data_IF_755095910008
#
_entry.id   IF_755095910008
#
_cell.length_a   1.000
_cell.length_b   1.000
_cell.length_c   1.000
_cell.angle_alpha   90.00
_cell.angle_beta   90.00
_cell.angle_gamma   90.00
#
_symmetry.space_group_name_H-M   'P 1'
#
loop_
_entity.id
_entity.type
_entity.pdbx_description
1 polymer ?
#
# COMPACT_ATOMS: atom_id res chain seq x y z
N UNK A 1 -22.04 14.59 -14.10
CA UNK A 1 -20.98 13.18 -13.79
C UNK A 1 -19.98 14.07 -13.35
N UNK A 2 -19.73 13.68 -11.71
CA UNK A 2 -18.63 13.91 -10.52
C UNK A 2 -17.17 13.82 -11.57
N UNK A 3 -16.50 14.75 -11.49
CA UNK A 3 -14.98 14.61 -11.88
C UNK A 3 -13.73 14.16 -10.53
N UNK A 4 -13.16 13.33 -10.70
CA UNK A 4 -12.26 13.06 -9.84
C UNK A 4 -10.97 12.96 -10.47
N UNK A 5 -9.78 13.84 -9.52
CA UNK A 5 -8.67 13.51 -9.97
C UNK A 5 -8.02 12.75 -8.79
N UNK A 6 -7.10 11.50 -9.64
CA UNK A 6 -6.41 10.78 -8.85
C UNK A 6 -4.85 10.69 -9.07
N UNK A 7 -3.74 11.31 -8.09
CA UNK A 7 -2.69 11.28 -8.44
C UNK A 7 -1.93 10.25 -7.59
N UNK A 8 -1.03 9.65 -8.46
CA UNK A 8 -0.66 7.97 -8.43
C UNK A 8 -1.72 7.44 -9.09
N UNK A 9 -2.53 7.33 -9.51
CA UNK A 9 -3.42 5.76 -10.24
C UNK A 9 -2.61 4.67 -10.54
N UNK A 10 -1.40 4.66 -10.84
CA UNK A 10 -0.44 3.35 -10.85
C UNK A 10 -0.58 2.52 -9.63
N UNK A 11 -0.41 3.25 -8.77
CA UNK A 11 -0.92 2.94 -7.23
C UNK A 11 -1.02 1.84 -7.01
N UNK A 12 -1.50 0.89 -5.82
CA UNK A 12 -2.44 0.50 -5.25
C UNK A 12 -3.47 0.76 -4.97
N UNK A 13 -3.30 1.53 -4.29
CA UNK A 13 -4.80 2.74 -3.66
C UNK A 13 -5.48 3.18 -4.87
N UNK A 14 -4.55 4.14 -5.91
CA UNK A 14 -5.30 4.94 -7.32
C UNK A 14 -5.69 3.82 -7.64
N UNK A 15 -5.04 2.86 -8.20
CA UNK A 15 -6.14 1.60 -8.99
C UNK A 15 -7.15 0.95 -8.24
N UNK A 16 -7.11 1.25 -7.17
CA UNK A 16 -8.77 0.12 -6.75
C UNK A 16 -9.58 1.62 -6.56
N UNK A 17 -9.50 2.54 -6.30
CA UNK A 17 -9.96 3.75 -6.17
C UNK A 17 -10.65 4.22 -7.38
N UNK A 18 -9.82 4.22 -8.39
CA UNK A 18 -10.20 4.44 -10.02
C UNK A 18 -11.34 3.01 -10.26
N UNK A 19 -11.43 2.36 -9.80
CA UNK A 19 -12.06 1.26 -10.27
C UNK A 19 -13.34 1.46 -9.34
N UNK A 20 -12.91 2.01 -7.88
CA UNK A 20 -14.40 2.22 -7.14
C UNK A 20 -15.25 3.31 -7.51
N UNK A 21 -14.75 4.34 -8.15
CA UNK A 21 -15.17 5.62 -8.28
C UNK A 21 -15.80 5.36 -10.03
N UNK A 22 -15.31 4.82 -10.34
CA UNK A 22 -16.07 4.33 -12.08
C UNK A 22 -17.10 3.50 -11.87
N UNK A 23 -17.16 2.35 -10.63
CA UNK A 23 -18.48 1.69 -10.68
C UNK A 23 -19.66 2.64 -10.04
N UNK A 24 -19.23 4.06 -9.45
CA UNK A 24 -19.81 5.22 -8.66
C UNK A 24 -20.51 6.41 -10.02
N UNK A 25 -19.61 6.17 -11.46
CA UNK A 25 -20.31 6.68 -12.40
C UNK A 25 -18.95 7.76 -12.62
N UNK A 26 -18.44 8.06 -11.83
CA UNK A 26 -17.50 9.19 -11.73
C UNK A 26 -16.27 9.51 -13.20
N UNK A 27 -16.13 10.61 -13.73
CA UNK A 27 -15.12 10.57 -14.70
C UNK A 27 -14.01 10.62 -13.83
N UNK A 28 -13.17 9.93 -14.07
CA UNK A 28 -12.12 9.45 -13.06
C UNK A 28 -10.68 10.45 -14.11
N UNK A 29 -10.08 11.00 -13.59
CA UNK A 29 -8.75 11.15 -14.07
C UNK A 29 -7.28 11.24 -13.65
N UNK A 30 -6.85 10.07 -14.03
CA UNK A 30 -5.47 9.91 -13.30
C UNK A 30 -4.16 10.15 -13.92
N UNK A 31 -3.52 10.93 -12.68
CA UNK A 31 -2.30 11.22 -13.05
C UNK A 31 -1.55 10.26 -12.75
N UNK A 32 -0.44 9.83 -13.85
CA UNK A 32 0.46 8.45 -13.48
C UNK A 32 2.37 9.33 -14.42
N UNK A 33 3.44 8.76 -13.99
CA UNK A 33 4.35 9.79 -14.05
C UNK A 33 4.61 8.90 -15.83
N UNK A 34 5.53 9.69 -16.28
CA UNK A 34 6.43 9.34 -17.44
C UNK A 34 7.42 8.05 -17.14
N UNK A 35 7.66 6.82 -18.06
CA UNK A 35 8.50 6.13 -17.60
C UNK A 35 8.91 5.52 -19.20
N UNK A 36 9.93 4.91 -19.01
CA UNK A 36 10.61 4.49 -20.15
C UNK A 36 9.32 3.14 -20.90
N UNK A 37 9.56 2.70 -19.71
CA UNK A 37 8.69 1.01 -19.93
C UNK A 37 7.30 1.66 -19.02
N UNK A 38 6.24 0.76 -19.12
CA UNK A 38 4.89 0.59 -19.47
C UNK A 38 4.76 0.97 -17.50
N UNK A 39 4.15 1.23 -16.49
CA UNK A 39 3.77 1.39 -15.49
C UNK A 39 2.12 1.23 -15.05
N UNK A 40 1.52 0.32 -16.00
CA UNK A 40 0.15 0.64 -15.95
C UNK A 40 -0.33 -0.52 -15.53
N UNK A 41 0.09 -1.91 -15.16
CA UNK A 41 -0.12 -2.95 -14.97
C UNK A 41 -1.47 -3.22 -13.67
N UNK A 42 -1.28 -2.07 -12.76
CA UNK A 42 -2.77 -2.28 -11.87
C UNK A 42 -3.89 -1.64 -12.24
N UNK A 43 -3.79 -0.93 -13.51
CA UNK A 43 -4.71 -0.36 -14.26
C UNK A 43 -5.20 -0.88 -15.56
N UNK A 44 -4.85 -1.59 -16.13
CA UNK A 44 -4.93 -1.90 -17.79
C UNK A 44 -5.69 -2.85 -17.98
N UNK A 45 -6.98 -3.17 -16.97
CA UNK A 45 -8.03 -4.21 -16.68
C UNK A 45 -9.32 -3.27 -16.62
N UNK A 46 -8.96 -1.49 -16.61
CA UNK A 46 -9.35 -0.13 -16.55
C UNK A 46 -9.39 0.09 -18.10
N UNK A 47 -8.31 0.32 -18.52
CA UNK A 47 -8.38 0.59 -20.07
C UNK A 47 -9.55 0.97 -21.07
N UNK A 48 -9.51 2.28 -21.46
CA UNK A 48 -10.65 2.28 -22.49
C UNK A 48 -9.71 3.00 -23.53
N UNK A 49 -10.40 2.57 -24.77
CA UNK A 49 -9.62 3.40 -26.37
C UNK A 49 -9.91 5.08 -26.03
N UNK A 50 -8.76 5.90 -26.49
CA UNK A 50 -8.84 7.22 -26.41
C UNK A 50 -9.74 7.84 -27.82
N UNK A 51 -10.13 6.88 -28.44
CA UNK A 51 -10.72 7.35 -29.23
C UNK A 51 -12.17 6.40 -29.23
N UNK A 52 -12.94 6.91 -28.42
CA UNK A 52 -14.09 6.25 -27.91
C UNK A 52 -14.68 7.73 -27.28
N UNK A 53 -15.41 8.18 -27.39
CA UNK A 53 -16.44 9.35 -27.54
C UNK A 53 -16.84 9.72 -25.97
N UNK A 54 -17.01 8.51 -25.41
CA UNK A 54 -17.67 8.03 -23.83
C UNK A 54 -16.96 7.39 -23.07
N UNK A 55 -16.05 7.52 -22.91
CA UNK A 55 -14.80 7.04 -21.84
C UNK A 55 -15.02 8.01 -20.61
N UNK A 56 -14.69 7.29 -19.41
CA UNK A 56 -15.42 8.02 -18.03
C UNK A 56 -13.78 8.07 -17.62
N UNK A 57 -12.72 7.09 -17.88
CA UNK A 57 -11.18 6.83 -17.12
C UNK A 57 -10.38 7.53 -18.44
N UNK A 58 -10.03 8.75 -18.32
CA UNK A 58 -8.48 9.44 -18.63
C UNK A 58 -7.24 9.34 -18.08
N UNK A 59 -6.55 9.43 -18.96
CA UNK A 59 -4.63 8.87 -17.99
C UNK A 59 -4.24 10.81 -18.49
N UNK A 60 -3.46 11.15 -17.57
CA UNK A 60 -2.72 12.06 -17.68
C UNK A 60 -1.39 12.02 -17.13
N UNK A 61 -0.79 12.58 -18.37
CA UNK A 61 1.04 12.20 -17.43
C UNK A 61 1.47 13.63 -16.99
N UNK A 62 1.89 13.45 -15.52
CA UNK A 62 2.05 14.55 -14.40
C UNK A 62 3.12 13.88 -13.33
N UNK A 63 3.59 14.80 -12.57
CA UNK A 63 4.95 14.93 -11.44
C UNK A 63 4.31 15.89 -10.99
N UNK A 64 4.50 15.50 -8.98
CA UNK A 64 4.26 15.91 -7.99
C UNK A 64 5.25 17.11 -8.13
N UNK A 65 6.41 17.38 -8.41
CA UNK A 65 7.56 17.67 -8.86
C UNK A 65 7.23 19.21 -9.47
N UNK A 66 6.46 19.36 -10.45
CA UNK A 66 6.46 19.79 -11.13
C UNK A 66 4.68 21.17 -11.23
N UNK A 67 5.12 22.15 -10.69
CA UNK A 67 4.00 22.85 -10.04
C UNK A 67 3.36 23.44 -11.61
N UNK A 68 3.55 23.58 -12.53
CA UNK A 68 2.75 24.10 -13.97
C UNK A 68 2.04 22.94 -14.51
N UNK A 69 2.75 22.33 -14.13
CA UNK A 69 1.98 20.64 -15.32
C UNK A 69 0.88 20.16 -14.39
N UNK A 70 1.17 20.34 -12.87
CA UNK A 70 -0.09 20.33 -11.51
C UNK A 70 -1.15 21.28 -12.24
N UNK A 71 -0.98 22.33 -12.06
CA UNK A 71 -1.82 23.73 -12.22
C UNK A 71 -2.70 23.62 -13.40
N UNK A 72 -1.79 23.61 -15.09
CA UNK A 72 -2.45 23.25 -15.86
C UNK A 72 -3.62 21.88 -15.96
N UNK A 73 -2.86 20.93 -15.15
CA UNK A 73 -3.86 19.36 -15.26
C UNK A 73 -5.22 20.38 -14.45
N UNK A 74 -4.74 19.98 -13.34
CA UNK A 74 -5.94 21.13 -12.27
C UNK A 74 -7.13 22.02 -13.30
N UNK A 75 -6.59 22.64 -13.80
CA UNK A 75 -7.10 23.89 -14.78
C UNK A 75 -7.89 23.10 -15.97
N UNK A 76 -7.62 22.05 -16.69
CA UNK A 76 -8.24 21.24 -17.60
C UNK A 76 -9.42 20.38 -17.21
N UNK A 77 -8.79 19.86 -15.97
CA UNK A 77 -9.80 18.84 -15.37
C UNK A 77 -11.23 19.49 -14.78
N UNK A 78 -10.44 20.15 -14.08
CA UNK A 78 -11.43 21.29 -13.09
C UNK A 78 -12.48 20.40 -12.29
N UNK A 79 -11.53 19.55 -11.41
CA UNK A 79 -12.14 18.23 -10.80
C UNK A 79 -13.05 18.79 -9.54
N UNK A 80 -13.95 17.68 -8.76
CA UNK A 80 -15.26 18.47 -7.96
C UNK A 80 -14.47 17.33 -6.82
N UNK A 81 -13.00 16.48 -6.92
CA UNK A 81 -12.79 15.62 -5.59
C UNK A 81 -11.37 15.85 -6.43
N UNK A 82 -10.21 15.67 -5.36
CA UNK A 82 -8.88 15.37 -5.60
C UNK A 82 -8.68 14.01 -4.58
N UNK A 83 -7.82 13.01 -4.90
CA UNK A 83 -7.15 12.39 -4.29
C UNK A 83 -5.59 12.22 -4.65
N UNK A 84 -5.26 13.20 -3.76
CA UNK A 84 -3.54 12.98 -3.62
C UNK A 84 -3.13 11.65 -2.59
N UNK A 85 -2.76 11.04 -4.06
CA UNK A 85 -2.28 9.52 -3.44
C UNK A 85 -0.53 9.46 -3.85
N UNK A 86 -0.36 10.38 -5.16
CA UNK A 86 1.04 10.02 -5.07
C UNK A 86 1.98 10.20 -4.27
N UNK A 87 3.04 9.41 -3.80
CA UNK A 87 3.90 9.81 -2.65
C UNK A 87 5.60 8.85 -3.58
N UNK A 88 6.54 9.05 -3.16
CA UNK A 88 7.79 8.10 -2.89
C UNK A 88 7.47 7.62 -1.25
N UNK A 89 7.00 6.44 -1.80
CA UNK A 89 6.25 6.08 -0.21
C UNK A 89 7.25 4.84 0.55
N UNK A 90 7.98 4.03 -0.12
CA UNK A 90 9.44 3.70 0.12
C UNK A 90 10.04 4.02 1.46
N UNK A 91 9.90 3.99 2.78
CA UNK A 91 10.34 4.59 4.06
C UNK A 91 11.67 4.06 3.78
N UNK A 92 12.17 3.12 3.45
CA UNK A 92 14.02 2.73 3.73
C UNK A 92 14.35 3.32 2.39
N UNK A 93 13.94 3.52 1.20
CA UNK A 93 14.54 4.19 0.43
C UNK A 93 14.70 6.19 0.54
N UNK A 94 14.02 6.42 1.28
CA UNK A 94 13.72 7.69 1.87
C UNK A 94 14.73 8.25 2.32
N UNK A 95 16.11 7.22 3.17
CA UNK A 95 17.21 7.53 3.53
C UNK A 95 18.35 8.20 2.65
N UNK A 96 18.01 7.29 1.34
CA UNK A 96 19.05 7.90 0.39
C UNK A 96 18.31 8.62 -0.66
N UNK A 97 17.20 9.31 -0.66
CA UNK A 97 17.03 10.22 -1.52
C UNK A 97 15.93 11.11 -0.99
N UNK A 98 16.33 11.80 0.46
CA UNK A 98 15.37 12.83 0.98
C UNK A 98 15.09 13.44 0.34
N UNK A 99 15.71 14.59 -0.36
CA UNK A 99 15.15 16.02 -1.38
C UNK A 99 14.44 15.52 -2.14
N UNK A 100 14.68 14.45 -2.38
CA UNK A 100 13.61 14.01 -4.04
C UNK A 100 11.75 13.63 -3.07
N UNK A 101 12.06 13.07 -2.27
CA UNK A 101 11.21 12.71 -1.12
C UNK A 101 10.38 14.12 -0.35
N UNK A 102 11.29 14.87 -0.11
CA UNK A 102 10.74 16.21 0.78
C UNK A 102 10.07 16.88 -0.86
N UNK A 103 10.54 17.11 -1.76
CA UNK A 103 9.91 18.06 -2.65
C UNK A 103 8.44 17.39 -3.62
N UNK A 104 8.44 15.88 -3.40
CA UNK A 104 7.29 15.10 -4.47
C UNK A 104 6.29 15.04 -3.25
N UNK A 105 6.65 14.49 -2.00
CA UNK A 105 5.51 14.24 -1.00
C UNK A 105 5.33 15.53 -0.10
N UNK A 106 6.42 16.51 0.35
CA UNK A 106 5.72 17.54 1.00
C UNK A 106 5.42 18.26 -0.04
N UNK A 107 6.18 19.08 -0.57
CA UNK A 107 6.12 20.32 -1.56
C UNK A 107 5.04 19.60 -2.53
N UNK A 108 5.14 18.83 -3.03
CA UNK A 108 3.83 18.09 -4.02
C UNK A 108 2.35 18.74 -3.35
N UNK A 109 2.44 17.91 -2.13
CA UNK A 109 0.79 18.65 -1.34
C UNK A 109 0.87 19.83 -1.58
N UNK A 110 1.63 20.77 -1.09
CA UNK A 110 1.15 22.37 -1.87
C UNK A 110 1.14 23.02 -2.80
N UNK A 111 1.75 22.57 -3.82
CA UNK A 111 1.56 22.90 -5.03
C UNK A 111 -0.22 22.01 -5.63
N UNK A 112 -0.51 21.43 -5.41
CA UNK A 112 -2.06 21.11 -5.25
C UNK A 112 -3.15 22.00 -4.70
N UNK A 113 -2.56 21.72 -3.43
CA UNK A 113 -3.43 23.04 -2.50
C UNK A 113 -3.46 24.97 -3.45
N UNK A 114 -2.39 25.13 -3.62
CA UNK A 114 -1.98 26.49 -4.36
C UNK A 114 -2.45 26.52 -5.77
N UNK A 115 -2.85 25.11 -6.04
CA UNK A 115 -3.20 25.31 -7.68
C UNK A 115 -4.96 25.33 -7.61
N UNK A 116 -5.76 24.61 -6.58
CA UNK A 116 -6.81 24.69 -6.51
C UNK A 116 -7.28 26.40 -5.88
N UNK A 117 -6.15 26.83 -4.77
CA UNK A 117 -6.93 28.35 -4.23
C UNK A 117 -6.23 29.29 -5.83
N UNK A 118 -5.32 29.37 -6.48
CA UNK A 118 -4.81 30.11 -7.45
C UNK A 118 -6.14 30.17 -9.11
N UNK A 119 -6.76 28.88 -9.26
CA UNK A 119 -7.49 28.49 -9.80
C UNK A 119 -8.90 28.83 -9.57
N UNK A 120 -9.14 29.50 -8.73
CA UNK A 120 -10.78 29.88 -7.66
C UNK A 120 -11.18 28.75 -7.37
N UNK A 121 -10.89 27.54 -7.41
CA UNK A 121 -11.48 26.64 -6.99
C UNK A 121 -11.83 25.73 -5.89
N UNK A 122 -11.66 27.05 -4.74
CA UNK A 122 -11.95 26.70 -3.04
C UNK A 122 -13.33 25.70 -2.89
N UNK A 123 -14.52 26.85 -2.95
CA UNK A 123 -15.32 25.98 -3.12
C UNK A 123 -16.28 25.14 -3.55
N UNK A 124 -15.67 24.89 -4.92
CA UNK A 124 -15.93 23.20 -6.03
C UNK A 124 -15.18 22.00 -5.47
N UNK A 125 -13.77 22.47 -5.40
CA UNK A 125 -13.37 21.31 -5.40
C UNK A 125 -12.79 20.61 -3.48
N UNK A 126 -13.20 19.47 -3.38
CA UNK A 126 -13.08 18.70 -1.87
C UNK A 126 -11.66 17.74 -2.36
N UNK A 127 -10.61 17.96 -1.06
CA UNK A 127 -9.09 17.69 -1.26
C UNK A 127 -8.62 16.45 -0.25
N UNK A 128 -8.60 15.33 -0.86
CA UNK A 128 -7.93 14.10 0.23
C UNK A 128 -6.25 13.95 0.01
N UNK A 129 -6.06 14.45 1.10
CA UNK A 129 -4.82 14.32 1.57
C UNK A 129 -4.32 12.75 2.39
N UNK A 130 -3.76 11.81 1.22
CA UNK A 130 -3.12 10.66 1.78
C UNK A 130 -1.96 10.97 2.59
N UNK A 131 -2.19 10.65 3.92
CA UNK A 131 -1.21 11.05 5.03
C UNK A 131 -0.91 9.55 5.90
N UNK A 132 -0.29 9.41 6.67
CA UNK A 132 0.25 7.89 7.19
C UNK A 132 0.90 7.82 8.92
N UNK A 133 -0.12 6.41 9.03
CA UNK A 133 0.99 6.15 10.63
C UNK A 133 2.52 6.49 10.86
N UNK A 134 3.12 6.76 9.60
CA UNK A 134 4.40 6.56 10.09
C UNK A 134 4.95 8.19 10.37
N UNK A 135 3.75 9.04 10.69
CA UNK A 135 3.80 10.19 11.51
C UNK A 135 3.67 9.86 12.91
N UNK A 136 3.25 9.12 13.84
CA UNK A 136 3.51 8.67 15.11
C UNK A 136 4.91 8.28 15.26
N UNK A 137 5.61 7.58 14.59
CA UNK A 137 6.94 7.28 14.63
C UNK A 137 7.43 7.01 16.05
N UNK A 138 8.09 7.90 16.25
CA UNK A 138 8.22 7.14 18.27
C UNK A 138 7.17 7.52 18.92
N UNK A 139 6.44 6.49 18.92
CA UNK A 139 5.26 6.54 19.33
C UNK A 139 4.94 7.01 20.98
N UNK A 140 3.85 8.05 21.00
CA UNK A 140 3.69 8.78 22.14
C UNK A 140 2.53 8.68 23.15
N UNK A 141 1.82 7.47 22.85
CA UNK A 141 0.50 7.04 22.69
C UNK A 141 -0.23 5.96 22.48
N UNK A 142 -0.47 5.10 23.08
CA UNK A 142 -1.22 3.53 22.73
C UNK A 142 -2.37 3.31 23.42
N UNK A 143 -3.42 3.17 22.46
CA UNK A 143 -3.30 3.62 20.35
C UNK A 143 -3.47 4.47 20.16
N UNK A 144 -2.82 4.58 18.66
CA UNK A 144 -2.84 6.15 18.72
C UNK A 144 -3.76 6.48 17.71
N UNK A 145 -4.47 7.87 17.98
CA UNK A 145 -5.64 8.60 17.29
C UNK A 145 -5.11 9.93 16.52
N UNK A 146 -6.22 10.85 16.09
CA UNK A 146 -5.88 11.99 15.55
C UNK A 146 -5.36 13.16 16.46
N UNK A 147 -5.54 12.62 17.72
CA UNK A 147 -4.74 13.37 19.25
C UNK A 147 -3.07 13.49 19.01
N UNK A 148 -3.08 12.26 19.21
CA UNK A 148 -1.66 11.76 19.34
C UNK A 148 -0.49 12.52 18.38
N UNK A 149 0.14 13.00 19.46
CA UNK A 149 1.33 13.58 18.86
C UNK A 149 2.38 12.89 18.37
N UNK A 150 2.56 13.60 16.87
CA UNK A 150 3.74 13.00 16.08
C UNK A 150 5.22 13.05 16.38
N UNK A 151 5.77 11.88 15.99
CA UNK A 151 7.46 12.04 16.46
C UNK A 151 7.73 11.34 15.10
N UNK A 152 8.15 11.86 13.69
CA UNK A 152 8.37 10.79 12.64
C UNK A 152 9.94 10.96 12.74
N UNK A 153 10.28 9.09 12.41
CA UNK A 153 11.18 8.92 12.58
C UNK A 153 12.28 8.07 11.14
N UNK A 154 11.54 8.96 9.55
CA UNK A 154 12.64 8.85 8.56
C UNK A 154 11.75 10.21 7.68
N UNK A 155 12.69 10.78 6.71
CA UNK A 155 12.42 11.42 5.79
C UNK A 155 11.35 11.64 5.40
N UNK A 156 10.94 10.19 4.69
CA UNK A 156 9.27 10.03 4.37
C UNK A 156 8.35 10.59 5.06
N UNK A 157 8.56 10.36 6.66
CA UNK A 157 7.50 10.80 7.82
C UNK A 157 7.39 12.01 7.79
N UNK A 158 8.88 12.30 7.71
CA UNK A 158 8.65 14.59 7.57
C UNK A 158 8.46 14.80 6.73
N UNK A 159 8.51 14.12 5.64
CA UNK A 159 7.93 14.95 4.20
C UNK A 159 6.16 14.99 4.33
N UNK A 160 5.84 13.61 4.75
CA UNK A 160 4.24 13.62 4.97
C UNK A 160 3.51 14.41 6.54
N UNK A 161 4.58 14.72 7.18
CA UNK A 161 4.04 15.64 8.19
C UNK A 161 3.94 16.85 7.93
N UNK A 162 4.74 17.55 6.57
CA UNK A 162 4.83 18.74 6.60
C UNK A 162 3.17 18.98 5.51
N UNK A 163 2.78 17.67 4.50
CA UNK A 163 2.08 17.54 4.05
C UNK A 163 0.87 17.91 4.57
N UNK A 164 1.06 16.77 5.43
CA UNK A 164 -0.24 17.09 6.74
C UNK A 164 -0.83 17.82 7.03
N UNK A 165 0.28 19.12 7.86
CA UNK A 165 -0.29 20.29 8.39
C UNK A 165 0.05 21.32 7.58
N UNK A 166 0.42 21.37 6.07
CA UNK A 166 -0.32 21.92 5.14
C UNK A 166 -1.30 21.95 4.83
N UNK A 167 -1.90 21.08 4.36
CA UNK A 167 -3.58 20.79 4.76
C UNK A 167 -4.52 21.39 5.77
N UNK A 168 -4.48 21.13 6.84
CA UNK A 168 -4.67 21.81 7.78
C UNK A 168 -5.07 23.35 8.20
N UNK A 169 -3.68 24.05 7.78
CA UNK A 169 -3.34 25.17 7.68
C UNK A 169 -4.54 25.51 6.53
N UNK A 170 -4.13 25.04 5.43
CA UNK A 170 -4.83 25.41 4.02
C UNK A 170 -6.73 25.34 4.18
N UNK A 171 -7.14 24.45 4.92
CA UNK A 171 -8.13 24.22 5.58
C UNK A 171 -8.86 25.25 6.18
N UNK A 172 -8.38 25.84 7.51
CA UNK A 172 -8.56 26.78 8.51
C UNK A 172 -8.16 28.32 7.76
N UNK A 173 -7.01 28.16 6.91
CA UNK A 173 -6.70 29.68 6.77
C UNK A 173 -7.53 29.99 5.41
N UNK A 174 -8.24 29.08 4.69
CA UNK A 174 -8.57 29.49 3.35
C UNK A 174 -9.99 28.67 3.25
N UNK A 175 -10.52 28.19 4.35
CA UNK A 175 -11.88 27.32 4.56
C UNK A 175 -11.78 25.98 2.98
N UNK A 176 -10.80 25.93 2.61
CA UNK A 176 -10.74 24.96 1.82
C UNK A 176 -11.08 23.35 2.27
N UNK A 177 -12.03 22.92 1.39
CA UNK A 177 -12.23 21.36 2.26
C UNK A 177 -11.43 20.57 1.96
N UNK A 178 -10.52 20.16 2.58
CA UNK A 178 -9.49 19.18 2.57
C UNK A 178 -9.16 18.85 3.73
N UNK A 179 -8.94 17.07 3.96
CA UNK A 179 -8.88 16.43 4.96
C UNK A 179 -8.00 15.98 4.47
N UNK A 180 -6.92 15.09 5.51
CA UNK A 180 -6.06 14.20 5.80
C UNK A 180 -7.19 12.83 6.65
N UNK A 181 -6.27 11.37 5.34
CA UNK A 181 -6.47 10.26 5.87
C UNK A 181 -5.10 9.74 6.91
N UNK A 182 -5.07 9.53 7.74
CA UNK A 182 -4.05 8.93 8.92
C UNK A 182 -4.17 7.17 8.49
N UNK A 183 -3.54 7.12 7.42
CA UNK A 183 -3.54 5.54 6.96
C UNK A 183 -2.68 4.42 7.52
N UNK A 184 -2.91 3.37 8.26
CA UNK A 184 -2.39 2.38 9.26
C UNK A 184 -2.07 1.49 7.39
N UNK A 185 -1.00 0.74 7.48
CA UNK A 185 -0.50 -0.34 6.66
C UNK A 185 -1.61 -0.69 6.20
N UNK A 186 -2.06 -0.98 4.69
CA UNK A 186 -2.77 -1.61 4.08
C UNK A 186 -2.49 -2.40 2.82
N UNK A 187 -2.91 -3.06 2.45
CA UNK A 187 -2.23 -4.31 2.10
C UNK A 187 -2.94 -5.45 0.93
N UNK A 188 -2.68 -5.83 -0.13
CA UNK A 188 -3.27 -6.36 -1.20
C UNK A 188 -2.55 -7.03 -1.91
N UNK A 189 -3.04 -8.15 -2.92
CA UNK A 189 -2.88 -9.05 -4.18
C UNK A 189 -1.98 -8.28 -5.14
N UNK A 190 -1.67 -6.35 -4.95
CA UNK A 190 -1.30 -5.34 -6.16
C UNK A 190 -0.50 -4.29 -4.75
N UNK A 191 -0.37 -4.85 -3.89
CA UNK A 191 1.16 -4.10 -2.87
C UNK A 191 2.33 -4.03 -4.19
N UNK A 192 2.72 -2.66 -4.05
CA UNK A 192 4.28 -3.02 -3.97
C UNK A 192 4.99 -4.68 -3.47
N UNK A 193 6.04 -4.93 -4.39
CA UNK A 193 6.69 -6.13 -4.56
C UNK A 193 7.37 -6.04 -3.29
N UNK A 194 8.18 -5.29 -3.38
CA UNK A 194 9.15 -5.12 -1.96
C UNK A 194 8.77 -4.49 -0.74
N UNK A 195 7.17 -4.36 -0.52
CA UNK A 195 6.68 -4.28 0.82
C UNK A 195 6.84 -4.84 1.90
N UNK A 196 6.67 -5.50 2.88
CA UNK A 196 6.99 -6.75 3.92
C UNK A 196 6.03 -7.94 3.66
N UNK A 197 4.88 -7.25 4.01
CA UNK A 197 3.78 -8.36 2.86
C UNK A 197 3.74 -9.25 1.94
N UNK A 198 3.85 -8.32 1.05
CA UNK A 198 3.82 -8.55 -0.53
C UNK A 198 5.28 -9.30 -0.28
N UNK A 199 6.27 -9.09 -0.12
CA UNK A 199 7.52 -9.78 0.08
C UNK A 199 7.24 -10.91 0.62
N UNK A 200 6.37 -11.43 1.78
CA UNK A 200 6.38 -12.70 2.39
C UNK A 200 5.49 -13.55 2.04
N UNK A 201 4.25 -13.02 0.95
CA UNK A 201 3.51 -14.07 0.11
C UNK A 201 4.34 -14.22 -0.92
N UNK A 202 5.31 -13.38 -2.00
CA UNK A 202 5.40 -13.75 -2.96
C UNK A 202 6.61 -14.97 -2.54
N UNK A 203 7.53 -14.97 -1.61
CA UNK A 203 8.43 -15.63 -1.15
C UNK A 203 8.04 -16.93 -0.86
N UNK A 204 7.11 -17.01 -0.09
CA UNK A 204 6.38 -18.30 0.20
C UNK A 204 5.68 -18.96 -0.76
N UNK A 205 5.14 -18.55 -1.61
CA UNK A 205 4.88 -18.69 -3.37
C UNK A 205 5.76 -19.18 -3.75
N UNK A 206 6.85 -18.89 -4.13
CA UNK A 206 7.85 -18.99 -4.63
C UNK A 206 8.81 -20.51 -3.89
N UNK A 207 8.93 -20.67 -2.89
CA UNK A 207 9.24 -21.62 -1.86
C UNK A 207 8.53 -22.87 -2.08
N UNK A 208 7.18 -22.69 -2.07
CA UNK A 208 6.17 -23.76 -2.15
C UNK A 208 6.00 -24.23 -3.23
N UNK A 209 6.34 -23.02 -4.31
CA UNK A 209 6.42 -24.03 -5.80
C UNK A 209 8.14 -24.43 -6.55
N UNK A 210 9.17 -24.73 -5.09
CA UNK A 210 10.38 -25.01 -5.35
C UNK A 210 11.05 -23.83 -6.41
N UNK A 211 10.48 -22.69 -6.53
CA UNK A 211 11.41 -21.83 -7.66
C UNK A 211 12.98 -21.09 -6.15
N UNK A 212 12.46 -21.17 -5.23
CA UNK A 212 13.32 -20.16 -4.39
C UNK A 212 13.57 -21.24 -2.60
N UNK A 213 15.15 -21.22 -2.53
CA UNK A 213 15.33 -21.93 -1.68
C UNK A 213 14.72 -21.33 -0.26
N UNK A 214 15.35 -19.80 -0.06
CA UNK A 214 14.89 -19.22 1.29
C UNK A 214 14.75 -17.46 1.01
N UNK A 215 14.30 -16.68 2.04
CA UNK A 215 14.02 -15.10 1.70
C UNK A 215 14.55 -15.17 2.93
N UNK A 216 15.07 -13.65 3.00
CA UNK A 216 15.51 -12.91 4.03
C UNK A 216 14.48 -11.79 4.64
N UNK A 217 14.27 -11.66 5.97
CA UNK A 217 13.41 -10.53 6.32
C UNK A 217 14.37 -9.61 7.61
N UNK A 218 13.92 -8.28 7.67
CA UNK A 218 14.32 -7.41 9.21
C UNK A 218 13.65 -8.10 10.19
N UNK A 219 13.37 -7.19 11.53
CA UNK A 219 12.55 -7.26 12.67
C UNK A 219 11.82 -7.78 12.15
N UNK A 220 11.68 -9.24 12.87
CA UNK A 220 10.75 -10.38 13.07
C UNK A 220 9.46 -9.79 14.06
N UNK A 221 9.96 -9.35 15.07
CA UNK A 221 9.15 -8.42 16.22
C UNK A 221 8.45 -7.26 15.96
N UNK A 222 8.54 -6.61 14.67
CA UNK A 222 8.18 -5.60 14.40
C UNK A 222 6.76 -5.84 14.18
N UNK A 223 5.41 -4.57 15.42
CA UNK A 223 4.12 -5.25 15.19
C UNK A 223 3.18 -3.60 13.60
N UNK A 224 2.65 -4.53 13.47
CA UNK A 224 2.08 -3.34 12.35
C UNK A 224 0.46 -3.85 12.12
N UNK A 225 -0.46 -2.65 12.15
CA UNK A 225 -1.90 -3.00 12.13
C UNK A 225 -2.37 -3.04 10.76
N UNK A 226 -2.33 -4.27 9.70
CA UNK A 226 -2.11 -4.32 8.89
C UNK A 226 -3.66 -4.82 8.21
N UNK A 227 -4.58 -4.00 7.39
CA UNK A 227 -5.74 -3.92 6.68
C UNK A 227 -5.53 -3.80 5.10
N UNK A 228 -6.82 -4.52 4.48
CA UNK A 228 -7.03 -4.64 3.15
C UNK A 228 -7.55 -3.15 2.27
N UNK A 229 -6.43 -3.17 1.54
CA UNK A 229 -6.65 -1.70 0.58
C UNK A 229 -7.72 -1.81 -0.05
N UNK A 230 -8.58 -2.36 -0.32
CA UNK A 230 -10.32 -2.18 -0.74
C UNK A 230 -11.06 -1.51 0.40
N UNK A 231 -10.61 -1.65 1.46
CA UNK A 231 -11.64 -1.00 2.55
C UNK A 231 -11.12 0.20 2.87
N UNK A 232 -9.71 0.52 2.66
CA UNK A 232 -9.08 1.83 3.22
C UNK A 232 -9.39 2.84 1.91
N UNK A 233 -9.75 2.53 0.61
CA UNK A 233 -10.39 3.53 -0.12
C UNK A 233 -11.51 3.59 -0.06
N UNK A 234 -12.52 2.85 0.68
CA UNK A 234 -13.81 3.56 1.21
C UNK A 234 -13.70 4.11 1.95
N UNK A 235 -12.98 4.34 3.06
CA UNK A 235 -12.56 5.43 3.60
C UNK A 235 -12.46 6.44 3.42
N UNK A 236 -11.59 6.61 2.28
CA UNK A 236 -11.06 8.03 1.20
C UNK A 236 -12.28 8.06 1.02
N UNK A 237 -12.81 7.43 0.17
CA UNK A 237 -14.04 8.27 -0.43
C UNK A 237 -15.26 8.73 0.78
N UNK A 238 -15.31 8.14 1.81
CA UNK A 238 -16.25 8.78 2.73
C UNK A 238 -15.87 10.01 3.57
N UNK A 239 -14.71 10.26 3.58
CA UNK A 239 -13.88 11.21 4.37
C UNK A 239 -14.61 12.78 3.16
N UNK A 240 -14.27 12.47 1.86
CA UNK A 240 -14.64 13.59 0.98
C UNK A 240 -16.24 13.77 0.93
N UNK A 241 -16.88 12.64 1.45
CA UNK A 241 -18.32 13.24 1.41
C UNK A 241 -18.81 13.41 2.28
N UNK A 242 -18.14 14.21 3.41
CA UNK A 242 -18.45 14.99 5.01
C UNK A 242 -18.46 16.34 4.35
N UNK A 243 -19.68 16.97 4.89
CA UNK A 243 -20.13 18.36 4.79
C UNK A 243 -18.90 19.09 5.47
N UNK A 244 -18.36 18.58 6.59
CA UNK A 244 -17.09 19.63 7.03
C UNK A 244 -16.01 18.45 7.24
N UNK A 245 -14.82 19.40 6.64
CA UNK A 245 -13.83 18.79 6.36
C UNK A 245 -12.63 17.99 7.74
N UNK A 246 -11.99 16.98 8.24
CA UNK A 246 -11.50 16.82 9.05
C UNK A 246 -10.67 15.63 8.74
N UNK A 247 -9.81 15.47 9.76
CA UNK A 247 -8.44 14.33 9.75
C UNK A 247 -8.91 12.56 10.44
N UNK A 248 -8.96 11.50 9.95
CA UNK A 248 -9.49 10.49 10.21
C UNK A 248 -8.37 9.30 9.95
N UNK A 249 -8.05 9.19 11.32
CA UNK A 249 -7.38 7.41 11.65
C UNK A 249 -7.97 6.61 10.50
N UNK A 250 -7.59 5.95 10.36
CA UNK A 250 -7.99 4.61 9.54
C UNK A 250 -7.16 2.95 9.56
N UNK A 251 -7.39 2.69 10.46
CA UNK A 251 -7.48 1.46 11.07
C UNK A 251 -7.68 0.29 11.16
N UNK A 252 -7.27 -0.65 11.41
CA UNK A 252 -8.31 -1.74 11.96
C UNK A 252 -8.24 -2.06 13.68
N UNK A 253 -7.43 -1.49 14.59
CA UNK A 253 -7.70 -1.45 15.70
C UNK A 253 -6.91 -2.55 16.26
N UNK A 254 -5.90 -3.65 15.25
CA UNK A 254 -4.85 -5.45 15.29
C UNK A 254 -4.06 -4.99 15.07
N UNK A 255 -3.05 -5.47 16.41
CA UNK A 255 -1.65 -5.26 15.82
C UNK A 255 -1.18 -7.07 15.20
N UNK A 256 -0.52 -6.99 14.42
CA UNK A 256 0.18 -8.42 14.10
C UNK A 256 1.74 -8.47 14.29
N UNK A 257 2.63 -9.16 14.57
CA UNK A 257 4.34 -9.45 14.06
C UNK A 257 4.10 -9.83 12.65
N UNK A 258 5.27 -9.59 12.48
CA UNK A 258 5.94 -9.71 10.68
C UNK A 258 6.03 -11.36 10.97
N UNK A 259 6.65 -11.77 12.07
CA UNK A 259 6.56 -13.59 12.29
C UNK A 259 5.45 -13.88 12.18
N UNK A 260 4.17 -13.71 13.00
CA UNK A 260 3.07 -13.98 13.04
C UNK A 260 2.26 -13.87 11.88
N UNK A 261 2.25 -13.09 10.50
CA UNK A 261 2.19 -12.68 9.49
C UNK A 261 2.69 -14.19 8.20
N UNK A 262 4.21 -13.81 8.70
CA UNK A 262 5.09 -15.29 8.30
C UNK A 262 3.81 -16.54 8.28
N UNK A 263 3.95 -16.81 9.65
CA UNK A 263 3.14 -18.14 10.09
C UNK A 263 1.77 -18.08 9.60
N UNK A 264 0.69 -17.53 9.56
CA UNK A 264 -0.62 -17.12 8.92
C UNK A 264 -0.09 -17.37 7.66
N UNK A 265 0.54 -16.47 6.79
CA UNK A 265 0.51 -16.90 5.20
C UNK A 265 1.07 -18.13 5.03
N UNK A 266 2.10 -18.71 5.68
CA UNK A 266 2.34 -20.23 5.48
C UNK A 266 1.19 -21.53 5.76
N UNK A 267 0.25 -20.98 6.50
CA UNK A 267 -0.60 -22.00 7.00
C UNK A 267 -1.61 -22.08 6.36
N UNK A 268 -1.72 -20.85 4.92
CA UNK A 268 -2.86 -20.61 4.32
C UNK A 268 -2.22 -21.78 3.00
N UNK A 269 -1.41 -22.08 2.85
CA UNK A 269 -0.72 -22.95 2.03
C UNK A 269 -0.79 -23.94 2.59
N UNK A 270 -1.12 -24.68 3.84
CA UNK A 270 -0.90 -25.85 4.22
C UNK A 270 0.45 -25.82 5.00
N UNK A 271 1.20 -25.39 5.32
CA UNK A 271 2.61 -25.28 6.10
C UNK A 271 2.67 -24.57 7.25
N UNK A 272 3.18 -25.86 8.14
CA UNK A 272 3.84 -25.09 9.58
C UNK A 272 4.88 -24.51 9.56
N UNK A 273 5.27 -23.30 9.60
CA UNK A 273 6.75 -22.57 10.07
C UNK A 273 6.77 -22.56 12.06
N UNK A 274 7.95 -23.20 12.13
CA UNK A 274 8.45 -22.75 13.38
C UNK A 274 9.70 -22.03 13.40
N UNK A 275 9.64 -20.67 14.81
CA UNK A 275 10.85 -20.02 14.65
C UNK A 275 12.16 -20.97 15.91
N UNK A 276 13.07 -20.44 15.46
CA UNK A 276 14.03 -20.75 16.13
C UNK A 276 15.62 -19.30 16.49
N UNK A 277 15.84 -19.44 17.80
CA UNK A 277 16.82 -18.33 17.67
C UNK A 277 15.75 -16.94 17.93
N UNK A 278 16.28 -15.81 18.42
CA UNK A 278 16.14 -14.60 18.80
C UNK A 278 17.08 -13.67 17.71
N UNK A 279 16.34 -12.62 17.19
CA UNK A 279 16.69 -11.62 16.54
C UNK A 279 17.66 -11.62 15.71
N UNK A 280 18.67 -10.89 15.09
CA UNK A 280 19.71 -11.68 14.06
C UNK A 280 19.80 -12.84 13.60
N UNK A 281 19.92 -13.87 14.99
CA UNK A 281 19.95 -15.70 14.97
C UNK A 281 18.86 -15.91 14.41
N UNK A 282 17.83 -15.48 14.79
CA UNK A 282 16.23 -15.84 14.70
C UNK A 282 16.36 -16.50 12.69
N UNK A 283 15.45 -17.80 12.84
CA UNK A 283 15.31 -18.76 12.17
C UNK A 283 13.74 -19.32 11.53
N UNK A 284 13.47 -19.68 10.43
CA UNK A 284 12.16 -20.28 10.52
C UNK A 284 12.51 -21.67 9.67
N UNK A 285 11.74 -22.64 10.14
CA UNK A 285 11.62 -23.53 9.58
C UNK A 285 10.35 -24.50 9.01
N UNK A 286 10.56 -24.92 8.05
CA UNK A 286 8.91 -25.54 7.65
C UNK A 286 8.87 -27.23 8.35
N UNK A 287 8.29 -27.78 9.09
CA UNK A 287 8.42 -28.23 10.09
C UNK A 287 7.33 -29.67 9.82
N UNK A 288 5.85 -28.66 9.25
CA UNK A 288 4.86 -29.65 8.80
C UNK A 288 4.05 -29.11 7.61
N UNK A 289 4.04 -30.38 7.28
CA UNK A 289 3.17 -29.89 5.55
C UNK A 289 1.31 -30.71 6.11
N UNK A 290 0.42 -29.86 5.65
CA UNK A 290 -1.11 -30.68 5.39
C UNK A 290 -1.48 -30.79 3.96
N UNK A 291 -0.92 -31.95 3.57
CA UNK A 291 -1.34 -32.56 2.66
C UNK A 291 -2.23 -32.23 1.21
N UNK A 292 -3.54 -32.36 2.22
CA UNK A 292 -4.62 -32.01 1.55
C UNK A 292 -4.68 -30.45 0.80
N UNK A 293 -4.38 -29.69 2.34
CA UNK A 293 -4.33 -28.01 1.81
C UNK A 293 -3.32 -28.08 0.67
N UNK A 294 -2.51 -28.21 0.86
CA UNK A 294 -1.28 -28.22 -0.02
C UNK A 294 -1.54 -28.23 -1.77
N UNK A 295 -1.80 -30.12 -1.39
CA UNK A 295 -2.31 -29.88 -2.74
C UNK A 295 -3.38 -29.12 -3.80
N UNK A 296 -4.64 -29.23 -3.03
CA UNK A 296 -5.33 -28.24 -3.73
C UNK A 296 -4.75 -26.79 -3.83
N UNK A 297 -4.21 -26.17 -2.79
CA UNK A 297 -4.12 -24.63 -3.08
C UNK A 297 -2.31 -24.45 -3.88
N UNK A 298 -1.75 -25.53 -3.88
CA UNK A 298 -0.10 -25.24 -4.66
C UNK A 298 0.23 -26.69 -5.77
N UNK A 299 -0.48 -27.59 -5.24
CA UNK A 299 -0.48 -28.99 -6.28
C UNK A 299 0.61 -29.77 -6.11
N UNK A 300 -0.02 -31.03 -6.11
CA UNK A 300 0.39 -32.21 -5.78
C UNK A 300 2.41 -32.76 -6.37
N UNK A 301 2.36 -31.73 -7.53
CA UNK A 301 3.54 -31.89 -8.11
C UNK A 301 5.17 -31.16 -7.39
N UNK A 302 4.40 -29.86 -6.73
CA UNK A 302 5.76 -29.51 -5.89
C UNK A 302 5.68 -30.48 -3.94
N UNK A 303 4.54 -31.10 -3.73
CA UNK A 303 4.85 -31.82 -2.38
C UNK A 303 5.95 -32.26 -2.18
N UNK A 304 6.69 -32.86 -3.37
CA UNK A 304 8.16 -33.88 -2.44
C UNK A 304 9.27 -32.63 -2.38
N UNK A 305 9.65 -31.51 -2.64
CA UNK A 305 9.98 -30.76 -2.43
C UNK A 305 9.87 -30.29 -1.31
N UNK A 306 8.38 -30.17 -0.67
CA UNK A 306 8.46 -29.34 0.61
C UNK A 306 8.78 -30.69 1.97
N UNK A 307 8.84 -31.81 1.80
CA UNK A 307 8.81 -32.92 2.33
C UNK A 307 10.38 -33.05 2.67
N UNK A 308 11.10 -33.01 1.26
CA UNK A 308 12.64 -32.86 1.46
C UNK A 308 12.64 -31.61 2.15
N UNK A 309 12.43 -30.63 1.90
CA UNK A 309 12.80 -29.49 2.74
C UNK A 309 12.95 -29.70 4.36
N UNK A 310 11.29 -30.48 4.58
CA UNK A 310 11.22 -30.66 6.13
C UNK A 310 12.46 -32.06 6.89
N UNK A 311 12.31 -33.25 5.79
CA UNK A 311 13.39 -33.93 5.81
C UNK A 311 15.23 -33.46 6.15
N UNK A 312 15.10 -32.46 5.64
CA UNK A 312 17.13 -31.90 5.65
C UNK A 312 16.80 -30.78 6.93
N UNK A 313 15.73 -30.05 7.80
CA UNK A 313 15.19 -29.43 8.40
C UNK A 313 15.77 -27.97 7.49
N UNK A 314 15.19 -27.52 6.46
CA UNK A 314 16.35 -26.68 5.28
C UNK A 314 15.72 -25.36 6.30
N UNK A 315 16.11 -24.10 6.45
CA UNK A 315 15.89 -22.89 6.60
C UNK A 315 15.16 -21.97 5.80
N UNK A 316 14.44 -21.56 5.93
CA UNK A 316 13.22 -20.84 4.63
C UNK A 316 13.20 -19.21 5.19
N UNK A 317 13.38 -18.85 6.38
CA UNK A 317 13.26 -17.79 6.67
C UNK A 317 14.59 -17.31 7.34
N UNK A 318 15.29 -16.21 7.31
CA UNK A 318 16.77 -15.68 7.75
C UNK A 318 16.09 -14.03 7.94
N UNK A 319 16.91 -13.82 9.06
CA UNK A 319 17.07 -12.12 9.30
C UNK A 319 18.46 -11.89 8.54
N UNK A 320 18.10 -10.90 8.22
CA UNK A 320 19.24 -10.11 7.91
C UNK A 320 19.90 -8.82 8.33
N UNK A 321 20.22 -8.03 8.50
CA UNK A 321 20.73 -7.37 9.27
C UNK A 321 20.44 -5.61 8.24
N UNK A 322 20.76 -5.82 7.02
CA UNK A 322 20.74 -5.05 5.89
C UNK A 322 19.02 -4.23 5.81
N UNK A 323 18.00 -5.28 6.26
CA UNK A 323 16.75 -4.66 6.25
C UNK A 323 16.21 -3.72 6.98
N UNK A 324 17.49 -3.37 8.54
CA UNK A 324 16.89 -2.72 9.36
C UNK A 324 17.26 -1.84 9.19
N UNK A 325 15.75 -0.97 9.63
CA UNK A 325 16.20 0.77 9.49
C UNK A 325 17.10 1.43 10.08
N UNK A 326 17.80 2.60 9.94
CA UNK A 326 18.75 3.68 10.61
C UNK A 326 17.77 4.11 12.06
N UNK A 327 16.25 4.21 11.72
CA UNK A 327 15.42 4.07 12.95
C UNK A 327 14.84 3.28 12.87
N UNK A 328 14.01 2.25 13.58
CA UNK A 328 12.87 1.29 13.85
C UNK A 328 11.92 1.86 14.54
N UNK A 329 10.46 1.42 13.94
CA UNK A 329 9.38 1.83 14.53
C UNK A 329 8.62 0.40 15.11
N UNK A 330 8.76 0.14 16.36
CA UNK A 330 8.42 -1.10 16.77
C UNK A 330 6.79 -1.41 17.01
N UNK A 331 6.55 -0.23 17.07
CA UNK A 331 4.69 -0.85 17.08
C UNK A 331 3.83 0.29 16.29
N UNK A 332 2.96 0.02 15.77
CA UNK A 332 2.23 0.78 15.38
C UNK A 332 0.56 0.16 15.62
N UNK A 333 -0.46 0.96 16.16
CA UNK A 333 -1.64 0.19 16.50
C UNK A 333 -2.61 1.94 16.31
N UNK A 334 -3.62 2.03 15.34
CA UNK A 334 -4.40 2.77 14.89
C UNK A 334 -5.92 2.32 16.02
N UNK A 335 -6.40 3.79 16.52
CA UNK A 335 -8.13 4.05 17.34
C UNK A 335 -8.43 4.41 16.10
N UNK A 336 -9.72 3.62 15.50
CA UNK A 336 -10.33 3.68 14.79
C UNK A 336 -12.02 4.62 14.75
N UNK A 337 -12.05 4.49 16.30
CA UNK A 337 -13.40 4.64 16.78
C UNK A 337 -14.12 6.40 16.25
N UNK A 338 -13.05 7.60 15.57
CA UNK A 338 -13.55 8.64 14.99
C UNK A 338 -14.04 8.41 13.45
N UNK A 339 -13.87 7.07 12.80
CA UNK A 339 -13.81 7.28 11.64
C UNK A 339 -15.03 6.09 11.62
N UNK A 340 -15.13 5.17 12.51
CA UNK A 340 -16.46 4.06 13.34
C UNK A 340 -17.65 5.20 12.90
N UNK A 341 -17.09 5.78 13.74
CA UNK A 341 -18.76 6.78 14.37
C UNK A 341 -19.17 7.64 13.45
N UNK A 342 -17.94 8.33 12.89
CA UNK A 342 -18.44 9.34 11.92
C UNK A 342 -18.60 9.25 10.35
N UNK A 343 -18.16 8.39 10.37
CA UNK A 343 -17.89 8.03 8.52
C UNK A 343 -18.43 6.50 8.47
N UNK A 344 -19.33 6.17 9.55
CA UNK A 344 -19.27 4.83 9.29
C UNK A 344 -18.66 3.53 9.07
N UNK A 345 -17.22 3.75 9.06
CA UNK A 345 -16.52 3.06 7.92
C UNK A 345 -16.63 1.83 8.90
N UNK A 346 -16.21 0.63 8.26
CA UNK A 346 -15.84 -0.59 8.86
C UNK A 346 -14.78 -1.24 8.05
N UNK A 347 -13.92 -2.03 8.48
CA UNK A 347 -12.88 -3.14 7.48
C UNK A 347 -13.92 -4.27 7.21
N UNK A 348 -13.68 -4.98 6.15
CA UNK A 348 -15.05 -5.51 5.92
C UNK A 348 -13.98 -7.08 5.62
N UNK A 349 -12.25 -6.81 5.38
CA UNK A 349 -11.48 -7.93 5.33
C UNK A 349 -10.74 -7.66 7.09
N UNK A 350 -10.63 -9.04 7.54
CA UNK A 350 -10.11 -8.87 9.10
C UNK A 350 -8.48 -9.72 7.89
N UNK A 351 -7.30 -9.90 9.01
CA UNK A 351 -6.25 -10.22 8.83
C UNK A 351 -6.29 -11.44 7.98
N UNK A 352 -7.08 -12.48 8.52
CA UNK A 352 -7.16 -13.97 7.78
C UNK A 352 -7.63 -13.49 6.28
N UNK A 353 -8.90 -12.90 5.83
CA UNK A 353 -8.92 -12.41 4.29
C UNK A 353 -8.06 -11.94 3.80
N UNK A 354 -6.95 -11.25 4.38
CA UNK A 354 -6.09 -10.35 3.25
C UNK A 354 -4.97 -11.30 3.39
N UNK A 355 -5.01 -11.93 3.93
CA UNK A 355 -3.42 -13.46 3.70
C UNK A 355 -4.20 -14.16 2.77
N UNK A 356 -5.40 -14.65 3.06
CA UNK A 356 -5.87 -15.43 1.67
C UNK A 356 -5.63 -14.85 0.35
N UNK A 357 -6.31 -14.12 0.44
CA UNK A 357 -6.47 -13.25 -1.16
C UNK A 357 -5.38 -13.05 -1.30
N UNK A 358 -4.20 -12.22 -1.07
CA UNK A 358 -2.17 -12.26 -0.65
C UNK A 358 -2.03 -13.64 -1.78
N UNK A 359 -2.09 -14.64 -0.82
CA UNK A 359 -1.45 -15.65 -1.24
C UNK A 359 -2.06 -16.57 -2.31
N UNK A 360 -3.17 -16.27 -2.80
CA UNK A 360 -4.25 -16.65 -3.78
C UNK A 360 -3.36 -16.10 -4.69
N UNK A 361 -3.79 -14.93 -4.49
CA UNK A 361 -2.81 -14.55 -5.88
C UNK A 361 -1.11 -14.64 -6.63
N UNK A 362 -0.40 -14.51 -5.32
CA UNK A 362 0.87 -14.47 -5.34
C UNK A 362 1.21 -16.35 -6.00
N UNK A 363 0.88 -16.80 -5.54
CA UNK A 363 0.40 -18.54 -5.81
C UNK A 363 0.44 -18.87 -7.64
N UNK A 364 -1.29 -18.10 -7.52
CA UNK A 364 -1.52 -17.90 -9.17
C UNK A 364 -0.58 -17.31 -10.07
N UNK A 365 0.23 -16.15 -9.77
CA UNK A 365 1.21 -15.67 -10.33
C UNK A 365 2.49 -16.54 -10.92
N UNK A 366 3.07 -16.89 -9.62
CA UNK A 366 3.90 -17.77 -9.93
C UNK A 366 3.83 -19.45 -9.93
N UNK A 367 2.58 -19.50 -10.29
CA UNK A 367 2.52 -20.85 -11.03
C UNK A 367 2.18 -20.53 -12.58
N UNK A 368 1.68 -19.86 -13.20
CA UNK A 368 2.21 -19.49 -14.21
C UNK A 368 3.34 -19.10 -14.72
N UNK A 369 4.14 -18.60 -14.06
CA UNK A 369 5.33 -18.37 -14.07
C UNK A 369 6.50 -19.40 -14.47
N UNK A 370 6.09 -20.36 -13.68
CA UNK A 370 6.54 -21.67 -13.44
C UNK A 370 6.35 -22.24 -14.95
N UNK A 371 4.71 -22.48 -15.20
CA UNK A 371 3.97 -22.84 -16.72
C UNK A 371 4.95 -22.11 -17.95
N UNK A 372 5.23 -21.26 -18.13
CA UNK A 372 5.77 -20.10 -18.91
C UNK A 372 7.35 -20.99 -19.25
N UNK A 373 8.00 -20.99 -17.61
CA UNK A 373 9.32 -21.87 -17.69
C UNK A 373 9.19 -22.89 -18.26
N UNK A 374 8.25 -24.12 -17.73
CA UNK A 374 8.58 -25.20 -18.07
C UNK A 374 7.75 -25.48 -19.45
N UNK A 375 7.58 -24.20 -20.15
CA UNK A 375 7.25 -23.81 -21.50
C UNK A 375 8.42 -23.69 -22.52
N UNK A 376 9.33 -23.38 -21.78
CA UNK A 376 10.66 -22.77 -22.65
C UNK A 376 10.93 -21.05 -22.87
N UNK A 377 9.67 -20.55 -22.09
CA UNK A 377 9.89 -18.73 -22.44
C UNK A 377 10.41 -18.85 -21.41
N UNK A 378 11.36 -17.39 -21.56
CA UNK A 378 11.76 -16.56 -20.79
C UNK A 378 11.03 -15.84 -20.01
N UNK A 379 11.22 -16.08 -18.73
CA UNK A 379 10.21 -15.05 -17.52
C UNK A 379 11.30 -14.04 -17.07
N UNK A 380 10.62 -12.49 -17.01
CA UNK A 380 10.73 -11.65 -16.22
C UNK A 380 10.85 -11.69 -14.98
N UNK A 381 12.31 -12.32 -14.34
CA UNK A 381 12.69 -11.95 -12.90
C UNK A 381 12.72 -10.82 -12.54
N UNK A 382 11.84 -10.37 -11.86
CA UNK A 382 11.46 -8.82 -10.72
C UNK A 382 12.57 -9.59 -9.19
N UNK A 383 13.94 -9.24 -9.55
CA UNK A 383 14.93 -9.26 -7.76
C UNK A 383 14.86 -7.63 -7.29
N UNK A 384 15.02 -7.93 -6.29
CA UNK A 384 14.67 -6.93 -5.28
C UNK A 384 16.31 -6.00 -5.42
#
# INVERSE_FOLDING_TARGET
MKRALITGITGQDGAYLAEYLLKKGYEVHGMKRRSSLFNTDRIDHLYQDPHLENRNLILHYGDLTDSMNITRLIQEVQPDEIYNLAAMSHVHVSFQTPEYVGNADGLGTLRILEAVRLLGLIEKTRIYQASTSELYGLVQEVPQSEKTPFYPRSPYAVAKLYAYWITVNYREAYKMHASNGILFNHESPIRGETFVTRKVTRALSRVALGMQERFYMGNLSSQRDWGHAKDYIKAMYLILQQDTPSDYVIATGITTAIRDFIILAAKEIGLTIEFKGQGVDEKGYITQVDKTIFIEKVGEKYLSKIEEKIAKSSEVVLVDPQYFRPTEVDLLIGNPTKSQTILGWKPEYDLKGLVEDMMRSDIKLFKRDAYLKEGGFTIMNYFE
#
